data_IF_307907766755
#
_entry.id   IF_307907766755
#
_cell.length_a   1.000
_cell.length_b   1.000
_cell.length_c   1.000
_cell.angle_alpha   90.00
_cell.angle_beta   90.00
_cell.angle_gamma   90.00
#
_symmetry.space_group_name_H-M   'P 1'
#
loop_
_entity.id
_entity.type
_entity.pdbx_description
1 polymer ?
#
# COMPACT_ATOMS: atom_id res chain seq x y z
N UNK A 1 -25.91 5.94 8.92
CA UNK A 1 -24.13 6.22 8.54
C UNK A 1 -23.33 4.80 8.82
N UNK A 2 -22.67 4.66 8.02
CA UNK A 2 -21.22 3.85 8.16
C UNK A 2 -20.10 4.06 7.93
N UNK A 3 -19.29 3.46 9.13
CA UNK A 3 -18.16 3.55 9.08
C UNK A 3 -16.63 2.53 9.16
N UNK A 4 -15.97 2.46 8.25
CA UNK A 4 -15.23 1.29 7.66
C UNK A 4 -13.37 1.91 8.47
N UNK A 5 -13.22 0.94 9.33
CA UNK A 5 -11.65 0.91 9.69
C UNK A 5 -10.54 0.19 8.60
N UNK A 6 -9.70 0.40 8.33
CA UNK A 6 -8.47 -0.30 7.90
C UNK A 6 -7.01 -0.12 8.73
N UNK A 7 -7.17 -1.37 9.32
CA UNK A 7 -5.96 -0.83 10.62
C UNK A 7 -5.51 -2.69 10.94
N UNK A 8 -4.11 -1.97 11.32
CA UNK A 8 -3.17 -3.56 12.19
C UNK A 8 -3.62 -4.18 13.05
N UNK A 9 -4.37 -2.99 13.78
CA UNK A 9 -4.43 -3.86 15.27
C UNK A 9 -6.45 -2.92 15.69
N UNK A 10 -6.65 -3.48 16.68
CA UNK A 10 -8.11 -3.08 16.78
C UNK A 10 -7.47 -2.09 17.90
N UNK A 11 -7.81 -0.81 17.13
CA UNK A 11 -7.34 0.56 17.69
C UNK A 11 -8.75 1.29 18.75
N UNK A 12 -8.92 2.18 19.38
CA UNK A 12 -10.16 2.73 20.00
C UNK A 12 -10.89 3.35 18.99
N UNK A 13 -10.13 4.25 17.76
CA UNK A 13 -10.87 4.14 16.51
C UNK A 13 -11.29 3.32 15.91
N UNK A 14 -11.27 1.83 16.10
CA UNK A 14 -11.43 0.54 15.45
C UNK A 14 -12.81 -0.15 16.06
N UNK A 15 -12.98 0.60 17.35
CA UNK A 15 -14.06 -0.28 18.27
C UNK A 15 -15.46 0.55 18.04
N UNK A 16 -15.61 1.87 17.34
CA UNK A 16 -16.61 2.40 16.59
C UNK A 16 -17.18 2.19 15.32
N UNK A 17 -16.05 1.22 14.65
CA UNK A 17 -16.24 0.93 13.10
C UNK A 17 -17.45 -0.35 13.19
N UNK A 18 -18.27 0.42 11.91
CA UNK A 18 -19.65 -0.71 11.71
C UNK A 18 -18.30 -2.14 10.79
N UNK A 19 -17.29 -2.02 10.22
CA UNK A 19 -16.25 -2.76 9.60
C UNK A 19 -15.29 -2.78 9.83
N UNK A 20 -14.33 -3.76 9.96
CA UNK A 20 -12.62 -3.38 10.59
C UNK A 20 -12.16 -4.62 9.30
N UNK A 21 -11.37 -3.89 8.22
CA UNK A 21 -10.43 -4.72 7.48
C UNK A 21 -9.41 -4.53 7.70
N UNK A 22 -8.52 -6.05 8.05
CA UNK A 22 -7.22 -6.25 8.27
C UNK A 22 -6.73 -6.21 7.58
N UNK A 23 -5.24 -4.95 7.82
CA UNK A 23 -3.69 -4.28 6.92
C UNK A 23 -2.60 -5.07 7.61
N UNK A 24 -2.13 -5.80 7.03
CA UNK A 24 -0.62 -6.17 7.07
C UNK A 24 0.45 -4.87 7.10
N UNK A 25 1.37 -5.07 8.71
CA UNK A 25 2.20 -4.40 8.72
C UNK A 25 3.43 -4.41 7.56
N UNK A 26 4.17 -3.13 7.92
CA UNK A 26 5.07 -2.43 6.99
C UNK A 26 6.32 -3.66 6.44
N UNK A 27 6.45 -5.20 7.43
CA UNK A 27 7.57 -6.27 7.21
C UNK A 27 6.56 -6.81 6.55
N UNK A 28 5.35 -6.75 6.53
CA UNK A 28 4.67 -8.27 5.66
C UNK A 28 4.16 -7.93 4.30
N UNK A 29 4.63 -6.28 3.95
CA UNK A 29 4.51 -6.11 2.28
C UNK A 29 5.47 -5.10 1.50
N UNK A 30 5.39 -5.36 0.44
CA UNK A 30 5.80 -4.56 -0.45
C UNK A 30 5.61 -3.20 -0.67
N UNK A 31 6.62 -1.99 -1.27
CA UNK A 31 5.89 -0.43 -0.57
C UNK A 31 6.79 0.35 -1.01
N UNK A 32 6.74 2.15 -0.94
CA UNK A 32 7.89 2.60 -0.29
C UNK A 32 7.33 3.81 0.64
N UNK A 33 7.98 4.27 1.51
CA UNK A 33 7.66 5.63 2.04
C UNK A 33 8.66 6.63 1.57
N UNK A 34 7.98 7.52 1.81
CA UNK A 34 8.29 9.45 1.58
C UNK A 34 8.95 9.85 2.90
N UNK A 35 10.20 10.10 2.99
CA UNK A 35 10.62 10.66 4.11
C UNK A 35 10.26 12.24 4.14
N UNK A 36 10.86 12.54 5.45
CA UNK A 36 10.88 14.12 5.53
C UNK A 36 11.66 15.04 5.06
N UNK A 37 12.47 14.28 4.31
CA UNK A 37 13.48 15.02 3.42
C UNK A 37 13.21 15.00 1.80
N UNK A 38 12.05 14.44 1.39
CA UNK A 38 11.49 14.05 0.54
C UNK A 38 11.74 12.90 -0.25
N UNK A 39 13.04 12.09 0.55
CA UNK A 39 13.66 11.00 -0.31
C UNK A 39 12.24 9.59 -0.75
N UNK A 40 12.51 8.91 -1.22
CA UNK A 40 11.79 8.02 -1.56
C UNK A 40 12.25 6.60 -1.00
N UNK A 41 12.24 5.19 -0.55
CA UNK A 41 12.93 4.46 -0.30
C UNK A 41 12.19 3.10 -0.06
N UNK A 42 12.37 2.34 -0.88
CA UNK A 42 11.73 0.72 -0.73
C UNK A 42 11.24 0.02 0.56
N UNK A 43 10.41 -0.22 0.24
CA UNK A 43 9.67 -1.61 2.09
C UNK A 43 9.59 -3.04 0.58
N UNK A 44 10.23 -3.67 1.40
CA UNK A 44 10.68 -5.15 1.26
C UNK A 44 9.65 -6.16 2.12
N UNK A 45 9.07 -6.81 1.76
CA UNK A 45 8.38 -8.34 2.47
C UNK A 45 9.25 -8.70 2.81
N UNK A 46 9.13 -8.88 4.40
CA UNK A 46 10.56 -9.58 5.11
C UNK A 46 9.53 -10.43 5.69
N UNK A 47 8.56 -11.10 5.81
CA UNK A 47 7.80 -11.67 6.44
C UNK A 47 6.21 -12.19 5.97
N UNK A 48 5.38 -13.46 5.41
CA UNK A 48 4.84 -13.21 4.70
C UNK A 48 3.00 -12.79 5.95
N UNK A 49 2.28 -12.25 5.43
CA UNK A 49 1.20 -11.60 5.47
C UNK A 49 -0.12 -12.65 6.64
N UNK A 50 -0.11 -12.29 8.24
CA UNK A 50 -0.25 -13.13 9.21
C UNK A 50 -1.84 -13.11 8.84
N UNK A 51 -2.42 -14.15 9.08
CA UNK A 51 -4.18 -14.52 9.43
C UNK A 51 -4.83 -14.08 8.03
N UNK A 52 -5.85 -13.47 8.05
CA UNK A 52 -6.29 -12.66 6.90
C UNK A 52 -6.07 -11.52 6.67
N UNK A 53 -5.07 -10.93 7.11
CA UNK A 53 -4.63 -9.40 6.68
C UNK A 53 -3.93 -9.44 5.04
N UNK A 54 -4.54 -8.51 4.69
CA UNK A 54 -3.63 -7.92 3.38
C UNK A 54 -2.74 -7.01 2.83
N UNK A 55 -1.76 -6.55 2.43
CA UNK A 55 -1.31 -5.27 2.24
C UNK A 55 -2.38 -4.87 1.38
N UNK A 56 -2.37 -3.19 1.90
CA UNK A 56 -3.37 -2.16 1.69
C UNK A 56 -4.07 -1.95 0.76
N UNK A 57 -3.29 -1.89 -0.53
CA UNK A 57 -3.43 -1.90 -1.52
C UNK A 57 -3.88 -3.13 -2.60
N UNK A 58 -4.04 -4.45 -1.78
CA UNK A 58 -4.94 -5.28 -1.88
C UNK A 58 -6.49 -5.47 -1.68
N UNK A 59 -6.64 -4.97 -0.23
CA UNK A 59 -7.64 -4.12 0.17
C UNK A 59 -8.59 -3.54 -1.06
N UNK A 60 -7.98 -2.25 -1.26
CA UNK A 60 -8.49 -1.42 -1.92
C UNK A 60 -8.55 -2.17 -3.41
N UNK A 61 -8.18 -2.93 -4.28
CA UNK A 61 -8.19 -3.53 -5.07
C UNK A 61 -9.42 -4.79 -5.52
N UNK A 62 -9.19 -5.26 -3.76
CA UNK A 62 -10.76 -6.06 -3.90
C UNK A 62 -12.26 -5.41 -3.67
N UNK A 63 -11.81 -4.22 -3.19
CA UNK A 63 -13.38 -3.18 -2.88
C UNK A 63 -13.94 -2.81 -4.10
N UNK A 64 -12.52 -2.11 -4.98
CA UNK A 64 -12.93 -1.86 -6.47
C UNK A 64 -13.30 -2.43 -7.28
N UNK A 65 -13.03 -3.98 -7.39
CA UNK A 65 -13.61 -4.82 -8.20
C UNK A 65 -14.74 -5.47 -7.39
N UNK A 66 -14.74 -5.53 -6.37
CA UNK A 66 -16.78 -5.77 -5.64
C UNK A 66 -17.49 -4.46 -6.63
N UNK A 67 -16.90 -2.98 -6.43
CA UNK A 67 -17.96 -2.41 -7.17
C UNK A 67 -18.36 -2.09 -8.71
N UNK A 68 -17.51 -3.31 -9.52
CA UNK A 68 -17.62 -3.07 -11.00
C UNK A 68 -16.47 -2.77 -11.78
N UNK A 69 -15.85 -2.33 -10.63
CA UNK A 69 -13.96 -1.66 -11.46
C UNK A 69 -13.25 -3.29 -11.83
N UNK A 70 -12.46 -3.30 -12.57
CA UNK A 70 -11.11 -4.01 -13.22
C UNK A 70 -9.94 -4.11 -12.68
N UNK A 71 -9.79 -3.45 -11.84
CA UNK A 71 -8.51 -3.43 -11.25
C UNK A 71 -7.93 -4.75 -11.10
N UNK A 72 -6.06 -4.78 -11.73
CA UNK A 72 -5.43 -6.45 -11.86
C UNK A 72 -3.79 -6.06 -11.32
N UNK A 73 -3.83 -4.93 -10.67
CA UNK A 73 -2.41 -4.70 -10.22
C UNK A 73 -2.00 -5.98 -9.01
N UNK A 74 -0.96 -6.93 -9.69
CA UNK A 74 0.01 -7.78 -9.63
C UNK A 74 1.19 -7.91 -8.45
N UNK A 75 1.53 -6.27 -8.43
CA UNK A 75 2.70 -5.87 -7.60
C UNK A 75 2.95 -4.34 -7.64
N UNK A 76 3.05 -3.48 -6.10
CA UNK A 76 2.52 -2.22 -5.65
C UNK A 76 3.50 -1.43 -6.92
N UNK A 77 4.61 -2.11 -7.49
CA UNK A 77 5.70 -1.42 -8.79
C UNK A 77 4.88 -0.88 -9.51
N UNK A 78 3.57 -1.46 -10.24
CA UNK A 78 2.61 -0.99 -11.22
C UNK A 78 1.47 0.02 -10.90
N UNK A 79 1.90 0.02 -9.30
CA UNK A 79 0.87 1.18 -8.83
C UNK A 79 1.75 2.29 -8.65
N UNK A 80 2.85 2.15 -8.40
CA UNK A 80 4.30 3.49 -8.78
C UNK A 80 4.27 3.90 -9.95
N UNK A 81 4.98 2.98 -11.01
CA UNK A 81 4.38 3.26 -12.50
C UNK A 81 3.34 4.20 -12.99
N UNK A 82 2.02 4.13 -12.06
CA UNK A 82 0.81 4.62 -12.87
C UNK A 82 0.97 5.87 -11.90
N UNK A 83 1.43 5.99 -10.73
CA UNK A 83 1.54 7.39 -10.20
C UNK A 83 2.71 8.18 -10.78
N UNK A 84 4.08 7.75 -11.03
CA UNK A 84 5.11 8.10 -12.20
C UNK A 84 4.09 8.95 -13.05
N UNK A 85 3.34 8.39 -14.02
CA UNK A 85 2.66 8.59 -15.41
C UNK A 85 1.80 10.02 -15.11
N UNK A 86 1.28 9.75 -13.94
CA UNK A 86 0.03 10.67 -13.63
C UNK A 86 0.54 12.34 -12.58
N UNK A 87 1.72 12.10 -12.31
CA UNK A 87 2.24 12.96 -11.19
C UNK A 87 3.74 12.75 -11.58
N UNK A 88 3.56 14.69 -11.70
CA UNK A 88 4.96 14.95 -12.24
C UNK A 88 5.87 14.92 -11.24
N UNK A 89 5.92 14.99 -9.58
CA UNK A 89 6.57 15.01 -8.56
C UNK A 89 7.30 13.74 -8.68
N UNK A 90 6.43 12.40 -9.20
CA UNK A 90 7.38 11.45 -9.14
C UNK A 90 7.82 10.75 -10.68
N UNK A 91 7.98 11.49 -11.46
CA UNK A 91 8.80 11.26 -13.22
C UNK A 91 9.63 10.49 -12.70
N UNK A 92 9.60 9.46 -13.26
CA UNK A 92 10.96 8.86 -13.32
C UNK A 92 11.12 7.77 -12.33
N UNK A 93 10.46 7.70 -11.34
CA UNK A 93 10.42 6.69 -10.24
C UNK A 93 9.67 5.76 -10.80
N UNK A 94 10.98 4.77 -10.36
CA UNK A 94 10.51 3.16 -10.78
C UNK A 94 11.09 2.25 -9.88
N UNK A 95 10.76 0.92 -9.24
CA UNK A 95 11.05 0.11 -7.96
C UNK A 95 12.63 -0.46 -8.84
N UNK A 96 12.89 -0.47 -9.89
CA UNK A 96 14.25 -0.99 -10.05
C UNK A 96 15.67 0.52 -9.80
N UNK A 97 14.99 1.16 -9.88
CA UNK A 97 16.16 2.34 -9.65
C UNK A 97 16.32 2.28 -7.64
N UNK A 98 15.01 2.02 -6.91
CA UNK A 98 14.78 1.82 -5.54
C UNK A 98 15.46 0.01 -5.23
N UNK A 99 16.28 -0.67 -5.80
CA UNK A 99 16.52 -2.00 -5.66
C UNK A 99 17.82 -1.65 -4.81
N UNK A 100 18.06 -2.72 -3.81
CA UNK A 100 19.31 -2.77 -3.53
C UNK A 100 19.59 -2.00 -2.33
N UNK A 101 18.38 -1.46 -1.64
CA UNK A 101 18.43 -0.25 -0.31
C UNK A 101 18.68 0.97 -1.30
N UNK A 102 18.45 1.18 -2.85
CA UNK A 102 18.84 2.12 -2.86
C UNK A 102 17.46 3.80 -2.72
N UNK A 103 17.91 4.83 -2.83
CA UNK A 103 16.78 5.87 -2.53
C UNK A 103 16.70 7.01 -3.93
N UNK A 104 15.85 7.82 -3.96
CA UNK A 104 15.66 8.41 -4.81
C UNK A 104 15.13 9.56 -4.35
N UNK A 105 15.69 11.09 -4.69
CA UNK A 105 15.15 12.46 -3.97
C UNK A 105 14.53 13.19 -5.01
#
# INVERSE_FOLDING_TARGET
>A
DFMVVQDEFLTYTATYADVVLPASPSLEKDGTFTNTERRIQRLYQALDPKGDSKPDWKIFQLIANRLGFNWNYKHPSEIMDEIARVTPLYEGVSYDLLEGFNSLQ
#
